data_IF_349650834800
#
_entry.id   IF_349650834800
#
_cell.length_a   1.000
_cell.length_b   1.000
_cell.length_c   1.000
_cell.angle_alpha   90.00
_cell.angle_beta   90.00
_cell.angle_gamma   90.00
#
_symmetry.space_group_name_H-M   'P 1'
#
loop_
_entity.id
_entity.type
_entity.pdbx_description
1 polymer ?
#
# COMPACT_ATOMS: atom_id res chain seq x y z
N UNK A 1 33.02 -14.22 0.72
CA UNK A 1 33.16 -12.62 0.79
C UNK A 1 31.63 -12.24 0.89
N UNK A 2 30.89 -11.65 1.90
CA UNK A 2 29.47 -10.81 1.83
C UNK A 2 29.58 -9.41 1.05
N UNK A 3 28.67 -9.57 0.01
CA UNK A 3 28.07 -8.64 -1.00
C UNK A 3 27.24 -8.20 -0.10
N UNK A 4 27.21 -7.23 0.37
CA UNK A 4 26.41 -5.78 0.88
C UNK A 4 26.05 -5.29 -0.37
N UNK A 5 24.85 -5.22 -1.19
CA UNK A 5 24.16 -5.00 -2.09
C UNK A 5 23.69 -3.81 -1.36
N UNK A 6 24.26 -2.40 -0.92
CA UNK A 6 23.14 -1.19 -0.89
C UNK A 6 22.16 -0.60 -1.70
N UNK A 7 21.02 -1.20 -1.85
CA UNK A 7 20.07 -0.61 -2.51
C UNK A 7 19.93 0.95 -2.60
N UNK A 8 20.65 1.71 -3.02
CA UNK A 8 19.92 3.26 -3.15
C UNK A 8 19.45 3.92 -4.02
N UNK A 9 18.08 4.28 -3.98
CA UNK A 9 16.98 5.02 -5.31
C UNK A 9 15.50 4.69 -4.64
N UNK A 10 14.68 5.92 -4.82
CA UNK A 10 14.89 6.97 -5.22
C UNK A 10 13.64 7.65 -4.94
N UNK A 11 13.63 8.27 -3.90
CA UNK A 11 12.29 9.50 -3.72
C UNK A 11 11.41 9.49 -4.24
N UNK A 12 10.30 9.33 -4.20
CA UNK A 12 9.29 9.96 -4.95
C UNK A 12 8.26 9.99 -4.52
N UNK A 13 8.40 11.02 -3.14
CA UNK A 13 7.81 11.44 -2.25
C UNK A 13 7.11 12.98 -2.98
N UNK A 14 7.97 13.55 -3.66
CA UNK A 14 7.18 14.99 -4.41
C UNK A 14 6.15 14.81 -4.94
N UNK A 15 5.97 13.85 -5.97
CA UNK A 15 5.03 13.82 -6.62
C UNK A 15 3.74 13.16 -5.80
N UNK A 16 3.89 12.50 -4.90
CA UNK A 16 2.69 12.16 -3.87
C UNK A 16 1.86 13.21 -3.11
N UNK A 17 2.65 14.24 -3.08
CA UNK A 17 1.94 15.26 -2.14
C UNK A 17 1.04 15.71 -2.85
N UNK A 18 1.61 16.35 -4.33
CA UNK A 18 0.68 16.87 -5.06
C UNK A 18 -0.86 16.70 -5.46
N UNK A 19 -0.70 15.16 -5.28
CA UNK A 19 -1.51 14.49 -6.15
C UNK A 19 -2.92 14.18 -4.35
N UNK A 20 -2.25 14.28 -3.65
CA UNK A 20 -3.18 13.87 -2.41
C UNK A 20 -3.50 15.37 -2.44
N UNK A 21 -2.93 16.40 -2.50
CA UNK A 21 -3.53 17.64 -1.83
C UNK A 21 -4.27 18.28 -3.11
N UNK A 22 -4.24 17.52 -4.14
CA UNK A 22 -5.25 17.44 -5.55
C UNK A 22 -6.65 16.94 -5.05
N UNK A 23 -6.87 15.88 -4.07
CA UNK A 23 -8.14 15.51 -3.67
C UNK A 23 -9.09 16.63 -3.08
N UNK A 24 -10.44 16.73 -3.27
CA UNK A 24 -11.33 17.74 -2.53
C UNK A 24 -11.73 16.77 -1.64
N UNK A 25 -12.14 17.57 -0.73
CA UNK A 25 -12.32 17.34 0.76
C UNK A 25 -13.15 16.22 0.80
N UNK A 26 -14.16 15.97 0.06
CA UNK A 26 -15.44 14.63 0.15
C UNK A 26 -14.79 13.77 -0.18
N UNK A 27 -13.74 13.30 -1.31
CA UNK A 27 -13.10 12.31 -1.66
C UNK A 27 -12.02 11.82 -0.45
N UNK A 28 -10.87 12.97 0.02
CA UNK A 28 -10.65 12.83 1.33
C UNK A 28 -10.91 12.42 2.46
N UNK A 29 -12.30 12.59 2.62
CA UNK A 29 -13.02 11.99 3.49
C UNK A 29 -13.36 10.48 3.70
N UNK A 30 -13.71 10.27 2.41
CA UNK A 30 -14.25 8.84 2.11
C UNK A 30 -13.10 8.19 2.38
N UNK A 31 -12.00 8.56 1.39
CA UNK A 31 -10.38 7.48 1.26
C UNK A 31 -9.78 7.68 3.02
N UNK A 32 -9.90 8.31 3.83
CA UNK A 32 -9.69 8.28 5.27
C UNK A 32 -10.76 7.25 6.02
N UNK A 33 -11.90 7.43 5.79
CA UNK A 33 -12.94 5.90 6.14
C UNK A 33 -12.49 5.20 5.51
N UNK A 34 -12.04 4.60 4.50
CA UNK A 34 -12.07 3.63 4.19
C UNK A 34 -10.63 2.87 4.59
N UNK A 35 -9.68 3.77 4.86
CA UNK A 35 -8.55 3.41 5.08
C UNK A 35 -8.57 3.08 6.74
N UNK A 36 -9.45 3.89 7.75
CA UNK A 36 -10.27 3.04 8.89
C UNK A 36 -10.15 2.10 9.33
N UNK A 37 -11.33 1.72 7.96
CA UNK A 37 -11.75 -0.11 7.81
C UNK A 37 -11.19 -0.63 7.61
N UNK A 38 -9.65 -0.38 6.94
CA UNK A 38 -8.53 -1.06 6.43
C UNK A 38 -7.93 -1.22 7.58
N UNK A 39 -7.50 -0.57 8.51
CA UNK A 39 -6.74 -0.52 9.33
C UNK A 39 -7.34 -1.56 10.46
N UNK A 40 -8.50 -1.35 10.60
CA UNK A 40 -9.07 -2.16 11.31
C UNK A 40 -9.52 -3.43 11.24
N UNK A 41 -9.59 -3.55 10.26
CA UNK A 41 -10.19 -5.35 9.66
C UNK A 41 -8.30 -6.17 9.15
N UNK A 42 -7.90 -5.24 8.36
CA UNK A 42 -6.24 -6.49 7.64
C UNK A 42 -4.88 -5.45 8.44
N UNK A 43 -5.12 -4.48 8.83
CA UNK A 43 -3.64 -3.83 9.57
C UNK A 43 -3.24 -5.07 10.62
N UNK A 44 -3.81 -5.66 11.87
CA UNK A 44 -3.27 -6.47 12.65
C UNK A 44 -2.35 -7.30 11.93
N UNK A 45 -3.41 -8.36 10.43
CA UNK A 45 -2.70 -9.51 9.93
C UNK A 45 -1.26 -8.75 9.20
N UNK A 46 -1.80 -8.02 7.87
CA UNK A 46 -0.65 -7.21 7.57
C UNK A 46 0.45 -6.65 8.50
N UNK A 47 0.53 -6.46 9.63
CA UNK A 47 1.76 -6.05 10.31
C UNK A 47 2.16 -7.29 11.14
N UNK A 48 1.36 -8.04 11.85
CA UNK A 48 1.86 -9.78 11.78
C UNK A 48 2.89 -10.45 10.83
N UNK A 49 2.46 -9.91 9.35
CA UNK A 49 3.32 -10.53 8.47
C UNK A 49 4.54 -10.16 8.04
N UNK A 50 4.30 -8.68 7.87
CA UNK A 50 5.41 -7.67 8.15
C UNK A 50 5.02 -7.15 6.23
N UNK A 51 3.80 -6.82 6.37
CA UNK A 51 2.95 -6.45 4.81
C UNK A 51 2.39 -4.62 5.40
N UNK A 52 3.58 -4.11 6.18
CA UNK A 52 3.40 -3.08 6.24
C UNK A 52 4.44 -1.79 5.85
N UNK A 53 4.49 -0.83 5.69
CA UNK A 53 5.63 0.04 5.35
C UNK A 53 6.44 0.36 6.81
N UNK A 54 5.58 0.60 7.25
CA UNK A 54 6.11 0.93 8.70
C UNK A 54 5.45 -0.13 10.15
N UNK A 55 6.71 -0.56 10.96
CA UNK A 55 6.05 -1.27 12.14
C UNK A 55 5.08 -1.07 12.90
N UNK A 56 4.62 0.19 13.20
CA UNK A 56 3.01 0.17 13.90
C UNK A 56 2.50 1.26 13.11
N UNK A 57 1.44 0.87 13.47
CA UNK A 57 0.33 1.83 12.60
C UNK A 57 -0.87 2.57 13.65
N UNK A 58 -1.13 3.84 13.70
CA UNK A 58 -2.71 3.36 14.96
C UNK A 58 -4.00 3.43 13.92
N UNK A 59 -4.78 2.87 13.94
CA UNK A 59 -6.08 2.76 13.56
C UNK A 59 -6.67 4.24 13.92
N UNK A 60 -6.75 4.88 13.94
CA UNK A 60 -7.45 6.38 14.64
C UNK A 60 -6.60 7.85 14.09
N UNK A 61 -5.26 7.26 13.56
CA UNK A 61 -4.12 8.51 12.74
C UNK A 61 -4.34 7.89 11.51
N UNK A 62 -3.87 9.15 10.70
CA UNK A 62 -3.73 8.62 9.51
C UNK A 62 -2.28 9.75 8.86
N UNK A 63 -1.46 9.09 8.31
CA UNK A 63 -0.17 9.79 7.78
C UNK A 63 -1.00 10.01 6.32
N UNK A 64 0.13 11.25 5.92
CA UNK A 64 -0.50 11.48 4.59
C UNK A 64 0.19 10.44 3.52
N UNK A 65 1.51 9.83 4.06
CA UNK A 65 2.09 8.39 3.34
C UNK A 65 0.87 7.32 3.05
N UNK A 66 0.46 7.09 4.18
CA UNK A 66 -0.36 5.79 4.37
C UNK A 66 -2.05 6.19 3.17
N UNK A 67 -2.43 7.34 3.13
CA UNK A 67 -3.09 7.84 2.74
C UNK A 67 -3.04 7.36 0.84
N UNK A 68 -2.19 8.63 0.88
CA UNK A 68 -1.06 8.16 -0.81
C UNK A 68 -0.97 6.76 -1.48
N UNK A 69 -0.62 5.81 0.06
CA UNK A 69 -0.52 4.75 -0.81
C UNK A 69 -1.98 3.91 -0.89
N UNK A 70 -2.52 3.95 0.05
CA UNK A 70 -4.33 3.54 0.12
C UNK A 70 -4.97 3.79 -0.80
N UNK A 71 -4.95 5.10 -1.17
CA UNK A 71 -5.00 5.97 -3.01
C UNK A 71 -4.74 5.03 -4.61
N UNK A 72 -3.31 4.95 -4.43
CA UNK A 72 -2.59 4.78 -5.36
C UNK A 72 -3.62 3.10 -5.27
N UNK A 73 -3.37 2.20 -4.17
CA UNK A 73 -3.85 1.00 -4.51
C UNK A 73 -5.42 0.86 -4.90
N UNK A 74 -6.57 1.68 -3.80
CA UNK A 74 -7.62 2.18 -4.95
C UNK A 74 -7.92 2.42 -6.62
N UNK A 75 -6.55 3.29 -6.86
CA UNK A 75 -6.56 3.37 -8.25
C UNK A 75 -6.50 2.29 -8.94
N UNK A 76 -5.45 1.63 -8.83
CA UNK A 76 -4.83 0.48 -9.20
C UNK A 76 -6.22 -0.81 -9.27
N UNK A 77 -6.58 -0.80 -8.54
CA UNK A 77 -7.78 -1.54 -8.42
C UNK A 77 -9.03 -1.32 -9.33
N UNK A 78 -9.35 -0.18 -9.29
CA UNK A 78 -10.11 0.49 -10.71
C UNK A 78 -9.63 0.37 -12.05
N UNK A 79 -8.39 0.06 -12.01
CA UNK A 79 -7.79 0.03 -13.25
C UNK A 79 -7.76 -1.34 -13.74
N UNK A 80 -7.57 -2.36 -12.80
CA UNK A 80 -7.65 -3.78 -12.74
C UNK A 80 -9.46 -4.25 -13.43
N UNK A 81 -9.79 -3.26 -12.75
CA UNK A 81 -11.60 -3.91 -13.17
C UNK A 81 -11.78 -3.56 -14.42
N UNK A 82 -11.33 -2.72 -14.59
CA UNK A 82 -11.82 -2.05 -15.99
C UNK A 82 -11.23 -2.74 -17.07
N UNK A 83 -9.83 -3.46 -17.01
CA UNK A 83 -8.92 -4.49 -17.58
C UNK A 83 -9.34 -5.73 -17.45
N UNK A 84 -10.01 -6.24 -16.76
CA UNK A 84 -10.42 -7.39 -16.25
C UNK A 84 -12.06 -7.20 -16.08
N UNK A 85 -13.03 -6.90 -16.83
CA UNK A 85 -14.27 -7.40 -16.27
C UNK A 85 -14.61 -8.89 -15.96
N UNK A 86 -14.25 -9.77 -16.06
CA UNK A 86 -14.58 -11.35 -15.18
C UNK A 86 -14.14 -11.25 -13.91
N UNK A 87 -12.77 -10.59 -13.51
CA UNK A 87 -12.15 -10.55 -12.44
C UNK A 87 -12.88 -9.78 -11.60
N UNK A 88 -12.66 -10.31 -9.79
CA UNK A 88 -13.23 -9.36 -9.11
C UNK A 88 -11.30 -8.75 -8.21
N UNK A 89 -11.47 -7.59 -8.46
CA UNK A 89 -10.57 -7.19 -7.30
C UNK A 89 -10.52 -6.29 -6.18
N UNK A 90 -10.54 -5.72 -5.03
CA UNK A 90 -10.56 -5.11 -3.85
C UNK A 90 -9.67 -4.97 -2.90
N UNK A 91 -9.02 -3.70 -2.79
CA UNK A 91 -7.96 -2.88 -2.07
C UNK A 91 -8.14 -3.52 -0.41
N UNK A 92 -9.09 -4.31 0.52
CA UNK A 92 -9.77 -4.83 1.35
C UNK A 92 -8.51 -5.76 1.38
N UNK A 93 -7.51 -5.91 1.41
CA UNK A 93 -6.54 -6.73 1.98
C UNK A 93 -5.42 -6.49 2.37
N UNK A 94 -4.36 -7.57 3.10
CA UNK A 94 -3.28 -7.62 3.92
C UNK A 94 -2.23 -6.66 2.75
N UNK A 95 -1.79 -6.17 2.10
CA UNK A 95 -0.72 -5.89 1.04
C UNK A 95 -1.39 -4.30 0.59
N UNK A 96 -2.42 -3.94 0.75
CA UNK A 96 -2.83 -2.84 0.74
C UNK A 96 -2.09 -1.58 0.34
N UNK A 97 -1.05 -1.53 1.28
CA UNK A 97 -0.48 -0.21 1.78
C UNK A 97 1.14 -0.14 1.18
N UNK A 98 1.44 -1.26 1.26
CA UNK A 98 2.81 -1.84 0.48
C UNK A 98 2.63 -1.57 -1.17
N UNK A 99 3.74 -0.70 -1.62
CA UNK A 99 4.04 -0.58 -3.12
C UNK A 99 4.77 -1.68 -3.52
N UNK A 100 4.42 -1.45 -4.99
CA UNK A 100 4.98 -2.63 -6.06
C UNK A 100 6.40 -3.21 -5.62
N UNK A 101 7.42 -2.70 -5.04
CA UNK A 101 8.95 -2.92 -4.66
C UNK A 101 8.97 -3.77 -3.21
N UNK A 102 8.26 -2.99 -1.88
CA UNK A 102 7.86 -3.73 -0.90
C UNK A 102 6.91 -5.26 -1.24
N UNK A 103 6.14 -5.30 -2.43
CA UNK A 103 5.37 -6.33 -2.61
C UNK A 103 5.91 -7.06 -3.15
N UNK A 104 6.73 -6.99 -4.05
CA UNK A 104 7.86 -7.82 -4.75
C UNK A 104 8.70 -8.51 -3.71
N UNK A 105 9.41 -7.78 -2.76
CA UNK A 105 10.31 -8.23 -1.81
C UNK A 105 9.47 -8.75 -0.93
N UNK A 106 8.32 -8.85 -0.81
CA UNK A 106 7.48 -10.07 0.02
C UNK A 106 7.34 -11.13 -0.65
N UNK A 107 6.89 -11.42 -2.26
CA UNK A 107 7.18 -12.23 -2.74
C UNK A 107 8.45 -13.25 -2.41
N UNK A 108 9.76 -12.28 -3.12
CA UNK A 108 10.68 -13.24 -2.71
C UNK A 108 11.07 -13.86 -1.69
N UNK A 109 10.68 -12.86 -0.52
CA UNK A 109 10.79 -13.83 0.98
C UNK A 109 9.88 -15.08 0.95
N UNK A 110 9.13 -15.07 0.17
CA UNK A 110 7.52 -16.23 0.72
C UNK A 110 8.36 -17.13 -0.19
N UNK A 111 8.83 -17.08 -1.43
CA UNK A 111 8.84 -17.62 -2.77
C UNK A 111 10.39 -18.32 -3.32
N UNK A 112 11.41 -17.15 -2.95
CA UNK A 112 12.39 -16.81 -3.44
C UNK A 112 13.51 -18.22 -3.30
N UNK A 113 13.37 -18.76 -2.16
CA UNK A 113 14.00 -20.16 -1.63
C UNK A 113 13.70 -21.36 -2.33
N UNK A 114 13.10 -21.30 -3.27
CA UNK A 114 12.17 -23.00 -3.68
C UNK A 114 13.09 -23.19 -5.53
N UNK A 115 14.87 -22.65 -5.28
CA UNK A 115 15.77 -23.38 -6.70
C UNK A 115 16.59 -24.52 -6.14
#
# INVERSE_FOLDING_TARGET
>A
MKSSLALAGLFATASANKIFESLNGADRSELEQQLTKWKTLYGPIAQQNGFTPESAMSVDQHTDMELLRFHETVQAVEQAKKDNPLAQFDAMNQFALLNDAEFKQVLVQSFGNQT
#
